data_IF_594295923395
#
_entry.id   IF_594295923395
#
_cell.length_a   1.000
_cell.length_b   1.000
_cell.length_c   1.000
_cell.angle_alpha   90.00
_cell.angle_beta   90.00
_cell.angle_gamma   90.00
#
_symmetry.space_group_name_H-M   'P 1'
#
loop_
_entity.id
_entity.type
_entity.pdbx_description
1 polymer ?
#
# COMPACT_ATOMS: atom_id res chain seq x y z
N UNK A 1 18.20 20.99 -27.25
CA UNK A 1 17.77 19.67 -27.36
C UNK A 1 18.18 18.46 -25.96
N UNK A 2 18.96 19.59 -25.24
CA UNK A 2 18.99 19.09 -23.46
C UNK A 2 17.54 19.19 -22.98
N UNK A 3 16.47 20.39 -23.34
CA UNK A 3 15.56 20.43 -22.67
C UNK A 3 14.61 19.69 -23.05
N UNK A 4 14.25 18.98 -24.50
CA UNK A 4 13.47 18.04 -25.02
C UNK A 4 13.88 16.52 -24.12
N UNK A 5 15.00 16.35 -24.14
CA UNK A 5 15.37 15.57 -23.47
C UNK A 5 14.57 15.06 -21.95
N UNK A 6 14.84 16.48 -21.06
CA UNK A 6 14.71 16.70 -19.63
C UNK A 6 13.17 16.39 -19.92
N UNK A 7 12.50 17.11 -20.43
CA UNK A 7 10.72 16.92 -20.67
C UNK A 7 10.45 15.64 -20.77
N UNK A 8 11.13 14.46 -21.75
CA UNK A 8 10.82 13.43 -21.86
C UNK A 8 11.16 12.38 -20.79
N UNK A 9 11.94 12.88 -20.09
CA UNK A 9 12.66 11.86 -18.61
C UNK A 9 11.77 11.99 -17.60
N UNK A 10 10.68 13.50 -17.39
CA UNK A 10 10.31 13.92 -16.62
C UNK A 10 8.64 13.25 -17.24
N UNK A 11 8.64 12.65 -18.13
CA UNK A 11 7.31 12.34 -18.51
C UNK A 11 7.34 10.80 -18.31
N UNK A 12 7.75 10.27 -18.87
CA UNK A 12 8.28 8.94 -17.79
C UNK A 12 8.34 8.81 -17.19
N UNK A 13 9.17 9.15 -16.02
CA UNK A 13 9.56 9.18 -14.79
C UNK A 13 7.86 9.41 -13.67
N UNK A 14 6.90 10.17 -14.35
CA UNK A 14 5.69 11.19 -13.92
C UNK A 14 4.84 9.69 -14.42
N UNK A 15 4.98 9.06 -15.61
CA UNK A 15 3.88 7.56 -15.84
C UNK A 15 4.40 6.49 -14.94
N UNK A 16 5.83 6.28 -14.70
CA UNK A 16 5.75 5.26 -13.90
C UNK A 16 5.47 5.28 -12.85
N UNK A 17 5.29 6.20 -11.96
CA UNK A 17 4.59 6.58 -10.78
C UNK A 17 3.11 6.46 -11.13
N UNK A 18 2.45 7.11 -11.69
CA UNK A 18 0.76 6.86 -12.03
C UNK A 18 0.19 5.82 -12.29
N UNK A 19 0.98 5.33 -13.19
CA UNK A 19 0.56 4.05 -13.82
C UNK A 19 0.44 2.77 -13.00
N UNK A 20 1.57 2.35 -12.43
CA UNK A 20 1.38 1.29 -11.68
C UNK A 20 0.97 1.56 -10.06
N UNK A 21 1.14 3.06 -9.61
CA UNK A 21 0.38 3.34 -8.07
C UNK A 21 -0.95 2.41 -7.67
N UNK A 22 -1.96 2.74 -8.57
CA UNK A 22 -3.53 2.16 -8.41
C UNK A 22 -3.56 0.67 -8.22
N UNK A 23 -2.52 0.09 -9.25
CA UNK A 23 -2.84 -1.46 -9.34
C UNK A 23 -1.86 -2.14 -7.94
N UNK A 24 -1.02 -1.03 -7.51
CA UNK A 24 0.00 -1.18 -6.50
C UNK A 24 -1.11 -1.42 -5.26
N UNK A 25 -1.69 0.07 -5.00
CA UNK A 25 -2.63 -0.05 -3.59
C UNK A 25 -3.62 -1.10 -4.01
N UNK A 26 -4.24 -1.72 -5.10
CA UNK A 26 -5.59 -2.48 -4.81
C UNK A 26 -4.50 -4.21 -4.65
N UNK A 27 -3.90 -4.10 -4.95
CA UNK A 27 -2.91 -5.55 -4.20
C UNK A 27 -2.68 -5.55 -2.68
N UNK A 28 -2.57 -4.20 -2.00
CA UNK A 28 -1.93 -4.07 -0.92
C UNK A 28 -3.05 -4.22 0.24
N UNK A 29 -4.90 -3.99 -0.43
CA UNK A 29 -5.65 -3.90 0.38
C UNK A 29 -6.71 -5.02 -0.08
N UNK A 30 -7.53 -5.47 1.02
CA UNK A 30 -9.10 -5.85 0.37
C UNK A 30 -9.96 -5.06 0.06
N UNK A 31 -10.93 -5.61 -1.13
CA UNK A 31 -11.85 -4.88 -1.53
C UNK A 31 -12.69 -3.21 -0.58
N UNK A 32 -13.30 -4.08 0.53
CA UNK A 32 -13.57 -3.26 1.06
C UNK A 32 -12.71 -1.89 2.19
N UNK A 33 -11.13 -2.28 2.01
CA UNK A 33 -10.51 -0.85 2.52
C UNK A 33 -10.24 -0.05 1.99
N UNK A 34 -10.21 -0.35 0.25
CA UNK A 34 -9.99 0.25 -0.72
C UNK A 34 -10.31 1.70 -1.09
N UNK A 35 -11.60 2.07 -0.29
CA UNK A 35 -11.66 3.85 -0.23
C UNK A 35 -11.18 4.66 -0.06
N UNK A 36 -10.73 3.98 1.84
CA UNK A 36 -9.95 4.44 2.75
C UNK A 36 -8.71 4.73 2.73
N UNK A 37 -8.12 3.74 1.90
CA UNK A 37 -6.59 3.94 1.51
C UNK A 37 -6.00 4.37 0.24
N UNK A 38 -7.12 4.46 -0.16
CA UNK A 38 -6.62 5.52 -1.92
C UNK A 38 -6.86 7.05 -1.11
N UNK A 39 -8.20 7.48 -0.42
CA UNK A 39 -8.43 8.66 0.42
C UNK A 39 -6.83 9.23 0.78
N UNK A 40 -6.26 8.61 2.11
CA UNK A 40 -4.98 7.95 2.58
C UNK A 40 -3.59 8.43 1.66
N UNK A 41 -4.20 8.03 0.32
CA UNK A 41 -2.72 8.39 -0.70
C UNK A 41 -2.86 9.65 -1.23
N UNK A 42 -4.50 9.98 -1.75
CA UNK A 42 -4.68 11.24 -2.19
C UNK A 42 -4.23 12.37 -0.96
N UNK A 43 -4.84 11.69 0.07
CA UNK A 43 -4.19 13.27 0.69
C UNK A 43 -2.80 13.07 1.43
N UNK A 44 -2.07 11.97 1.11
CA UNK A 44 -0.82 12.01 1.49
C UNK A 44 0.38 12.63 0.15
N UNK A 45 -0.64 12.50 -0.95
CA UNK A 45 0.31 13.22 -2.01
C UNK A 45 -0.25 14.85 -1.93
N UNK A 46 -1.10 15.30 -1.60
CA UNK A 46 -1.43 16.85 -1.36
C UNK A 46 -0.61 17.40 0.02
N UNK A 47 -0.40 16.71 0.98
CA UNK A 47 0.57 16.99 2.04
C UNK A 47 1.95 17.44 1.33
N UNK A 48 2.31 16.60 0.75
CA UNK A 48 4.06 16.09 0.02
C UNK A 48 3.46 17.75 -1.11
N UNK A 49 2.60 17.67 -1.71
CA UNK A 49 2.42 18.67 -2.46
C UNK A 49 2.85 20.50 -1.92
N UNK A 50 1.98 20.28 -0.82
CA UNK A 50 1.76 21.74 -0.19
C UNK A 50 3.15 22.04 0.30
N UNK A 51 4.03 20.76 1.11
CA UNK A 51 5.14 21.33 1.68
C UNK A 51 6.22 21.81 0.17
N UNK A 52 6.41 20.87 -0.88
CA UNK A 52 7.27 21.03 -1.78
C UNK A 52 7.31 21.99 -2.94
N UNK A 53 5.85 22.18 -2.95
CA UNK A 53 5.40 23.77 -3.44
C UNK A 53 6.27 24.93 -3.28
N UNK A 54 6.14 25.44 -1.73
CA UNK A 54 6.19 27.13 -1.03
C UNK A 54 8.08 26.24 -1.12
N UNK A 55 8.75 24.99 -1.25
CA UNK A 55 10.10 24.78 -0.88
C UNK A 55 10.62 25.15 -1.74
N UNK A 56 10.38 24.80 -3.27
CA UNK A 56 10.68 24.93 -4.69
C UNK A 56 10.43 26.26 -4.95
N UNK A 57 9.82 27.04 -4.42
CA UNK A 57 9.51 28.55 -4.83
C UNK A 57 10.69 29.24 -4.13
N UNK A 58 10.67 28.84 -2.60
CA UNK A 58 12.19 29.56 -2.03
C UNK A 58 13.25 29.09 -2.53
N UNK A 59 13.83 27.71 -2.55
CA UNK A 59 14.76 27.47 -3.23
C UNK A 59 15.21 28.12 -4.83
N UNK A 60 13.89 28.42 -5.69
CA UNK A 60 14.16 28.72 -6.96
C UNK A 60 15.17 30.13 -6.93
N UNK A 61 14.28 31.05 -5.68
CA UNK A 61 14.72 32.54 -5.57
C UNK A 61 16.26 32.61 -4.86
N UNK A 62 16.46 31.62 -3.91
CA UNK A 62 18.13 31.82 -3.05
C UNK A 62 19.02 30.85 -3.99
N UNK A 63 18.82 29.75 -4.84
CA UNK A 63 19.54 29.43 -5.35
C UNK A 63 19.58 28.88 -6.54
N UNK A 64 18.70 29.32 -7.13
CA UNK A 64 18.18 29.47 -8.79
C UNK A 64 17.78 27.95 -8.92
N UNK A 65 17.05 28.15 -10.51
CA UNK A 65 16.64 27.43 -10.91
C UNK A 65 17.41 25.97 -10.83
N UNK A 66 18.63 25.79 -11.61
CA UNK A 66 19.65 24.73 -11.38
C UNK A 66 19.89 24.03 -10.43
N UNK A 67 20.02 24.84 -9.93
CA UNK A 67 20.81 24.10 -7.79
C UNK A 67 19.34 23.65 -7.18
N UNK A 68 18.12 24.66 -7.46
CA UNK A 68 16.84 24.11 -7.28
C UNK A 68 16.33 22.40 -7.88
N UNK A 69 16.74 22.49 -8.73
CA UNK A 69 16.38 21.05 -9.88
C UNK A 69 17.34 20.25 -9.44
N UNK A 70 18.75 20.41 -9.27
CA UNK A 70 19.87 19.43 -8.99
C UNK A 70 19.15 18.98 -7.11
N UNK A 71 19.25 19.66 -6.46
CA UNK A 71 18.77 19.10 -4.95
C UNK A 71 17.42 18.59 -4.76
N UNK A 72 16.22 19.17 -5.43
CA UNK A 72 15.02 17.86 -5.63
C UNK A 72 15.51 16.56 -6.62
N UNK A 73 16.20 16.82 -7.61
CA UNK A 73 16.32 15.56 -8.49
C UNK A 73 17.11 14.59 -7.22
N UNK A 74 18.20 15.02 -6.46
CA UNK A 74 19.19 14.15 -5.84
C UNK A 74 18.28 13.70 -4.47
N UNK A 75 17.10 14.39 -3.91
CA UNK A 75 16.40 13.67 -3.58
C UNK A 75 15.13 12.76 -4.04
N UNK A 76 14.64 12.69 -5.09
CA UNK A 76 14.26 11.98 -5.24
C UNK A 76 14.55 10.73 -6.15
N UNK A 77 16.03 10.60 -6.07
CA UNK A 77 16.90 9.42 -6.48
C UNK A 77 17.28 8.94 -5.70
N UNK A 78 17.40 9.68 -4.15
CA UNK A 78 17.72 8.85 -3.11
C UNK A 78 16.47 8.24 -2.39
N UNK A 79 15.26 8.77 -2.72
CA UNK A 79 13.79 8.29 -2.19
C UNK A 79 13.62 7.00 -3.27
N UNK A 80 14.15 7.01 -4.22
CA UNK A 80 13.89 5.65 -5.15
C UNK A 80 14.89 4.75 -4.91
N UNK A 81 16.03 5.37 -4.30
CA UNK A 81 17.14 4.03 -4.16
C UNK A 81 16.61 3.59 -2.91
N UNK A 82 16.40 4.19 -2.39
CA UNK A 82 16.06 3.66 -0.70
C UNK A 82 14.97 2.70 -0.51
N UNK A 83 13.70 2.84 -1.75
CA UNK A 83 12.30 2.40 -1.88
C UNK A 83 13.04 0.93 -2.35
N UNK A 84 14.02 0.92 -3.77
CA UNK A 84 14.56 -0.47 -4.22
C UNK A 84 15.19 -1.18 -2.85
N UNK A 85 16.18 -0.49 -1.85
CA UNK A 85 16.36 -1.33 -1.41
C UNK A 85 15.52 -2.00 0.01
N UNK A 86 15.08 -1.35 0.12
CA UNK A 86 13.92 -1.45 1.29
C UNK A 86 12.75 -2.50 1.28
N UNK A 87 12.13 -2.48 -0.80
CA UNK A 87 11.47 -3.19 -1.24
C UNK A 87 11.46 -4.81 -1.17
N UNK A 88 11.18 -5.44 -0.26
CA UNK A 88 11.68 -7.13 -0.69
C UNK A 88 11.13 -8.00 -1.20
N UNK A 89 12.23 -8.17 -2.51
CA UNK A 89 11.89 -9.39 -3.67
C UNK A 89 11.36 -10.05 -3.69
N UNK A 90 10.89 -10.86 -2.43
CA UNK A 90 10.65 -12.03 -2.07
C UNK A 90 9.12 -11.70 -1.56
N UNK A 91 8.28 -11.50 -2.32
CA UNK A 91 6.98 -11.23 -1.83
C UNK A 91 6.15 -12.80 -2.33
N UNK A 92 5.98 -13.60 -1.30
CA UNK A 92 4.94 -14.75 -1.78
C UNK A 92 3.94 -14.17 -1.75
N UNK A 93 3.29 -14.23 -3.22
CA UNK A 93 1.85 -13.73 -3.07
C UNK A 93 0.72 -14.46 -2.49
N UNK A 94 1.14 -16.12 -1.69
CA UNK A 94 0.75 -16.92 -0.80
C UNK A 94 1.39 -17.15 0.44
N UNK A 95 1.25 -16.62 1.68
CA UNK A 95 2.05 -17.42 2.38
C UNK A 95 0.86 -18.48 3.16
N UNK A 96 1.34 -19.87 3.57
CA UNK A 96 0.92 -20.58 4.21
C UNK A 96 1.36 -20.05 5.86
N UNK A 97 0.10 -19.61 6.66
CA UNK A 97 0.16 -19.35 7.59
C UNK A 97 -0.64 -20.06 9.02
N UNK A 98 -0.35 -20.08 10.27
CA UNK A 98 -1.12 -20.79 11.27
C UNK A 98 -1.87 -19.39 12.13
N UNK A 99 -2.82 -19.33 11.76
CA UNK A 99 -3.50 -17.96 13.35
C UNK A 99 -3.61 -18.86 14.62
N UNK A 100 -3.49 -17.78 15.60
CA UNK A 100 -4.01 -18.19 16.87
C UNK A 100 -5.37 -18.16 17.18
N UNK A 101 -6.19 -18.67 17.90
CA UNK A 101 -7.83 -18.38 18.20
C UNK A 101 -7.97 -17.29 18.03
N UNK A 102 -8.77 -16.34 17.27
CA UNK A 102 -8.86 -15.21 17.43
C UNK A 102 -10.19 -14.36 17.31
N UNK A 103 -11.14 -14.02 18.40
CA UNK A 103 -12.43 -13.12 17.71
C UNK A 103 -12.05 -11.60 17.42
N UNK A 104 -12.79 -12.01 16.00
CA UNK A 104 -12.59 -10.66 14.76
C UNK A 104 -14.40 -10.01 14.13
N UNK A 105 -14.11 -9.06 13.70
CA UNK A 105 -15.51 -8.45 13.09
C UNK A 105 -14.66 -7.65 11.61
N UNK A 106 -15.33 -8.85 10.50
CA UNK A 106 -14.65 -8.24 9.02
C UNK A 106 -16.56 -8.45 8.25
N UNK A 107 -16.39 -8.08 6.64
CA UNK A 107 -17.17 -8.88 6.20
C UNK A 107 -16.89 -10.01 5.48
N UNK A 108 -18.10 -11.06 5.83
CA UNK A 108 -17.65 -12.27 5.80
C UNK A 108 -18.64 -12.28 4.32
N UNK A 109 -18.31 -13.29 3.85
CA UNK A 109 -19.06 -14.29 2.69
C UNK A 109 -18.77 -15.72 3.05
N UNK A 110 -20.00 -16.84 3.15
CA UNK A 110 -19.69 -17.93 2.88
C UNK A 110 -19.30 -18.65 1.62
N UNK A 111 -17.74 -19.02 1.79
CA UNK A 111 -17.02 -19.70 1.10
C UNK A 111 -16.50 -21.11 1.56
N UNK A 112 -15.60 -21.94 0.91
CA UNK A 112 -14.62 -23.02 1.44
C UNK A 112 -14.42 -22.87 2.57
N UNK A 113 -13.92 -21.49 2.80
CA UNK A 113 -12.73 -21.29 4.33
C UNK A 113 -13.54 -20.56 5.32
N UNK A 114 -15.04 -20.48 4.66
CA UNK A 114 -15.76 -19.85 6.06
C UNK A 114 -16.85 -20.89 6.52
N UNK A 115 -17.19 -21.83 6.51
CA UNK A 115 -18.20 -23.01 6.81
C UNK A 115 -18.35 -22.34 8.13
N UNK A 116 -19.24 -21.81 8.82
CA UNK A 116 -20.13 -22.34 10.36
C UNK A 116 -20.99 -21.88 10.10
N UNK A 117 -21.90 -22.52 11.50
CA UNK A 117 -23.30 -22.58 12.04
C UNK A 117 -23.93 -20.85 12.85
N UNK A 118 -24.54 -20.31 12.26
CA UNK A 118 -25.10 -19.10 12.59
C UNK A 118 -25.92 -19.11 13.87
N UNK A 119 -25.64 -18.84 15.42
CA UNK A 119 -26.62 -18.57 16.25
C UNK A 119 -27.79 -17.82 16.06
N UNK A 120 -29.01 -18.29 15.18
CA UNK A 120 -29.77 -17.17 14.78
C UNK A 120 -29.68 -16.21 13.45
N UNK A 121 -30.10 -15.01 13.57
CA UNK A 121 -30.10 -14.32 12.19
C UNK A 121 -29.00 -13.67 12.15
N UNK A 122 -28.84 -13.09 11.19
CA UNK A 122 -27.85 -11.89 11.36
C UNK A 122 -27.66 -11.44 9.96
N UNK A 123 -28.97 -11.02 9.24
CA UNK A 123 -28.71 -10.06 8.05
C UNK A 123 -28.28 -10.69 6.68
N UNK A 124 -29.18 -9.83 5.84
CA UNK A 124 -28.52 -10.63 4.45
C UNK A 124 -27.44 -10.67 3.95
N UNK A 125 -26.41 -11.82 3.09
CA UNK A 125 -25.12 -11.69 2.90
C UNK A 125 -25.13 -10.78 1.85
N UNK A 126 -23.63 -9.83 2.13
CA UNK A 126 -22.69 -10.17 3.28
C UNK A 126 -22.98 -9.56 3.94
N UNK A 127 -22.73 -9.76 5.61
CA UNK A 127 -22.89 -8.90 6.83
C UNK A 127 -21.95 -9.51 7.74
N UNK A 128 -21.76 -8.35 8.44
CA UNK A 128 -20.87 -8.17 9.54
C UNK A 128 -21.17 -8.77 10.89
N UNK A 129 -20.44 -9.72 11.52
CA UNK A 129 -20.57 -9.95 12.68
C UNK A 129 -19.36 -10.85 13.66
N UNK A 130 -19.63 -10.44 14.70
CA UNK A 130 -18.39 -11.20 15.61
C UNK A 130 -18.20 -12.60 15.12
N UNK A 131 -17.44 -13.35 14.78
CA UNK A 131 -17.33 -14.44 14.71
C UNK A 131 -15.66 -15.04 15.54
N UNK A 132 -15.39 -16.48 15.94
CA UNK A 132 -14.11 -16.91 16.46
C UNK A 132 -14.07 -18.13 15.94
N UNK A 133 -12.83 -17.76 14.94
CA UNK A 133 -11.91 -18.55 14.40
C UNK A 133 -10.96 -19.64 15.35
N UNK A 134 -11.09 -20.65 15.44
CA UNK A 134 -10.25 -21.82 15.64
C UNK A 134 -9.01 -21.36 15.22
N UNK A 135 -7.98 -22.36 15.97
CA UNK A 135 -6.49 -22.49 15.28
C UNK A 135 -6.58 -23.20 14.09
N UNK A 136 -6.07 -22.48 13.34
CA UNK A 136 -5.98 -22.89 12.13
C UNK A 136 -5.07 -23.01 10.93
N UNK A 137 -4.47 -23.71 9.58
CA UNK A 137 -3.43 -23.44 8.76
C UNK A 137 -4.47 -22.88 7.80
N UNK A 138 -4.23 -21.64 7.30
CA UNK A 138 -4.86 -21.36 5.53
C UNK A 138 -4.12 -20.54 5.00
N UNK A 139 -3.98 -20.56 3.71
CA UNK A 139 -3.68 -19.86 2.37
C UNK A 139 -4.21 -18.74 1.61
N UNK A 140 -3.91 -17.79 1.83
CA UNK A 140 -4.14 -16.38 1.15
C UNK A 140 -3.17 -15.21 0.84
N UNK A 141 -3.59 -14.48 -0.18
CA UNK A 141 -2.84 -13.39 -0.38
C UNK A 141 -2.46 -12.44 1.01
N UNK A 142 -1.20 -12.16 1.60
CA UNK A 142 -1.38 -11.48 2.75
C UNK A 142 -1.42 -10.24 2.58
N UNK A 143 -2.28 -9.56 3.38
CA UNK A 143 -2.35 -7.75 3.48
C UNK A 143 -2.25 -7.18 4.73
N UNK A 144 -1.92 -6.43 4.78
CA UNK A 144 -2.09 -5.92 6.18
C UNK A 144 -3.39 -4.97 6.28
N UNK A 145 -3.91 -6.18 7.39
CA UNK A 145 -5.43 -5.73 7.63
C UNK A 145 -5.37 -6.12 9.38
N UNK A 146 -7.04 -6.22 10.01
CA UNK A 146 -6.86 -6.28 11.25
C UNK A 146 -6.33 -7.43 12.04
N UNK A 147 -5.86 -8.70 10.98
CA UNK A 147 -5.11 -9.85 11.48
C UNK A 147 -3.86 -9.36 11.46
N UNK A 148 -3.36 -8.69 10.47
CA UNK A 148 -1.68 -8.87 9.90
C UNK A 148 -1.30 -7.37 10.18
N UNK A 149 -1.58 -6.78 11.32
CA UNK A 149 -0.96 -5.41 11.72
C UNK A 149 0.63 -5.23 10.85
N UNK A 150 1.26 -6.64 10.70
CA UNK A 150 2.72 -6.51 10.23
C UNK A 150 3.41 -7.46 9.28
N UNK A 151 4.15 -6.55 8.61
CA UNK A 151 4.39 -7.87 7.32
C UNK A 151 5.59 -8.66 8.30
N UNK A 152 5.45 -10.06 7.56
CA UNK A 152 5.87 -11.59 8.05
C UNK A 152 7.44 -11.38 8.06
N UNK A 153 8.25 -11.34 9.03
CA UNK A 153 9.22 -11.75 9.15
C UNK A 153 10.03 -13.25 8.71
N UNK A 154 11.15 -12.83 8.00
CA UNK A 154 11.51 -14.20 7.52
C UNK A 154 11.69 -15.74 8.33
N UNK A 155 12.03 -15.38 9.59
CA UNK A 155 11.86 -16.21 10.49
C UNK A 155 10.56 -16.88 11.19
N UNK A 156 9.49 -17.20 10.36
CA UNK A 156 8.06 -17.27 10.46
C UNK A 156 7.62 -17.85 9.28
N UNK A 157 8.45 -18.50 8.75
CA UNK A 157 8.57 -19.17 7.39
C UNK A 157 8.53 -20.85 7.56
N UNK A 158 7.89 -21.38 8.17
CA UNK A 158 8.20 -22.96 8.30
C UNK A 158 7.32 -23.64 7.93
#
# INVERSE_FOLDING_TARGET
>A
TGLTGLWLLLGAGASLVMTPSGRLLKRSCQPEDRPALFAAQFSLSHSCWLVTYPLAGWLGVNVGLTGTFALLGTIALAATALTALIWHKSDLRTLEHEHAAITHTHLHYHDEHHQHEHEGWEGPEPHRHSHHHFRGSHRHVFVIDDHHSQWPSQHKLR
#
